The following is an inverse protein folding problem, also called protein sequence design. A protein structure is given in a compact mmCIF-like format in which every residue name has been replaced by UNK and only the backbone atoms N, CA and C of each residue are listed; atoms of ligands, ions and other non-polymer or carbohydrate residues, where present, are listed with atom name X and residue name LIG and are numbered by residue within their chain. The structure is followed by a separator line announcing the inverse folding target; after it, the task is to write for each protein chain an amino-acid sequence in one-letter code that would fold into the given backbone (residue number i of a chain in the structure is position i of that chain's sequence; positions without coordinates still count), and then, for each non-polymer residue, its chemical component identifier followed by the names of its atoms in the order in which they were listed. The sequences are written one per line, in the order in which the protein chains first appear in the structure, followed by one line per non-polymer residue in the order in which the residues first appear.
data_IF_856645429472
#
_entry.id   IF_856645429472
#
_cell.length_a   1.000
_cell.length_b   1.000
_cell.length_c   1.000
_cell.angle_alpha   90.00
_cell.angle_beta   90.00
_cell.angle_gamma   90.00
#
_symmetry.space_group_name_H-M   'P 1'
#
loop_
_entity.id
_entity.type
_entity.pdbx_description
1 polymer ?
#
# COMPACT_ATOMS: atom_id res chain seq x y z
N UNK A 1 -14.48 -10.42 -20.39
CA UNK A 1 -14.95 -9.54 -19.05
C UNK A 1 -13.95 -9.52 -18.15
N UNK A 2 -13.46 -8.23 -17.71
CA UNK A 2 -12.53 -8.02 -16.99
C UNK A 2 -12.66 -7.82 -15.40
N UNK A 3 -12.28 -8.59 -14.88
CA UNK A 3 -12.32 -8.32 -13.58
C UNK A 3 -11.09 -8.03 -12.97
N UNK A 4 -11.37 -6.91 -12.39
CA UNK A 4 -10.15 -6.45 -11.61
C UNK A 4 -10.00 -6.95 -10.62
N UNK A 5 -8.99 -7.14 -9.57
CA UNK A 5 -9.16 -7.59 -8.47
C UNK A 5 -8.26 -6.16 -7.62
N UNK A 6 -9.16 -5.32 -6.29
CA UNK A 6 -9.21 -4.39 -6.13
C UNK A 6 -7.68 -4.29 -5.42
N UNK A 7 -7.26 -3.70 -5.91
CA UNK A 7 -5.74 -3.85 -4.98
C UNK A 7 -5.24 -3.44 -3.70
N UNK A 8 -6.70 -3.05 -2.97
CA UNK A 8 -6.32 -2.73 -1.95
C UNK A 8 -6.65 -3.93 -1.20
N UNK A 9 -7.28 -5.05 -2.02
CA UNK A 9 -8.00 -5.86 -1.00
C UNK A 9 -6.66 -7.49 -1.91
N UNK A 10 -5.61 -6.82 -2.55
CA UNK A 10 -4.63 -7.84 -2.91
C UNK A 10 -3.94 -8.26 -1.20
N UNK A 11 -4.34 -8.67 0.19
CA UNK A 11 -3.29 -8.91 1.23
C UNK A 11 -1.81 -8.64 1.02
N UNK A 12 -1.47 -9.44 -0.26
CA UNK A 12 -0.14 -10.19 -0.14
C UNK A 12 0.63 -8.31 -0.68
N UNK A 13 0.05 -7.50 -1.45
CA UNK A 13 0.47 -6.60 -2.15
C UNK A 13 0.27 -6.03 -0.81
N UNK A 14 -0.65 -5.26 -0.55
CA UNK A 14 -0.22 -4.19 0.82
C UNK A 14 0.59 -4.76 1.60
N UNK A 15 0.81 -6.20 2.08
CA UNK A 15 1.83 -6.33 3.28
C UNK A 15 3.07 -6.09 2.80
N UNK A 16 3.54 -6.36 1.21
CA UNK A 16 4.90 -6.60 0.52
C UNK A 16 4.88 -4.56 0.87
N UNK A 17 4.26 -3.95 0.48
CA UNK A 17 4.27 -2.50 0.67
C UNK A 17 4.56 -2.29 1.96
N UNK A 18 3.85 -2.34 2.86
CA UNK A 18 3.84 -2.04 4.50
C UNK A 18 5.26 -2.77 4.91
N UNK A 19 5.51 -3.96 4.41
CA UNK A 19 6.96 -4.26 4.97
C UNK A 19 8.22 -3.04 4.36
N UNK A 20 7.94 -3.34 2.93
CA UNK A 20 8.94 -1.79 2.54
C UNK A 20 9.41 -0.76 3.28
N UNK A 21 7.80 -0.20 3.04
CA UNK A 21 7.69 1.26 4.08
C UNK A 21 8.27 1.22 5.82
N UNK A 22 7.49 -0.41 6.34
CA UNK A 22 8.12 -0.30 7.67
C UNK A 22 10.05 -0.39 7.67
N UNK A 23 10.43 -0.28 6.57
CA UNK A 23 12.19 -1.02 6.51
C UNK A 23 12.82 0.59 6.26
N UNK A 24 12.69 1.62 5.90
CA UNK A 24 13.04 2.61 4.65
C UNK A 24 11.96 4.01 5.37
N UNK A 25 12.53 5.01 5.22
CA UNK A 25 12.37 6.39 5.97
C UNK A 25 12.68 7.70 5.09
N UNK A 26 12.22 8.57 4.89
CA UNK A 26 12.53 9.72 4.72
C UNK A 26 12.31 10.17 2.86
N UNK A 27 12.85 10.69 2.36
CA UNK A 27 12.74 10.13 0.84
C UNK A 27 13.04 9.08 0.23
N UNK A 28 14.02 8.05 0.84
CA UNK A 28 13.74 6.78 0.09
C UNK A 28 12.19 6.06 0.48
N UNK A 29 11.74 6.82 1.24
CA UNK A 29 9.65 5.98 1.63
C UNK A 29 9.64 6.48 0.46
N UNK A 30 9.51 8.11 0.37
CA UNK A 30 8.91 8.52 -1.09
C UNK A 30 8.96 8.22 -1.89
N UNK A 31 10.29 7.92 -2.47
CA UNK A 31 11.03 7.31 -3.79
C UNK A 31 10.15 5.75 -3.72
N UNK A 32 10.31 5.39 -3.26
CA UNK A 32 10.06 4.19 -2.78
C UNK A 32 7.96 4.09 -3.32
N UNK A 33 7.87 4.62 -2.30
CA UNK A 33 5.96 4.78 -2.60
C UNK A 33 5.80 5.22 -4.14
N UNK A 34 6.62 6.45 -4.73
CA UNK A 34 6.40 7.21 -5.84
C UNK A 34 6.41 5.73 -6.76
N UNK A 35 7.72 5.34 -7.33
CA UNK A 35 7.89 4.33 -7.72
C UNK A 35 6.75 2.98 -8.36
N UNK A 36 6.15 2.61 -6.85
CA UNK A 36 5.37 2.31 -6.88
C UNK A 36 4.05 2.07 -7.65
N UNK A 37 3.86 3.17 -6.84
CA UNK A 37 2.46 3.47 -7.46
C UNK A 37 2.61 3.85 -9.34
N UNK A 38 3.69 4.16 -9.34
CA UNK A 38 3.54 4.35 -11.34
C UNK A 38 3.27 3.29 -11.76
N UNK A 39 4.30 2.12 -11.30
CA UNK A 39 4.15 1.00 -11.52
C UNK A 39 2.71 0.24 -11.90
N UNK A 40 2.15 0.24 -10.33
CA UNK A 40 0.83 0.08 -10.16
C UNK A 40 -0.53 0.43 -11.30
N UNK A 41 -0.30 1.91 -11.52
CA UNK A 41 -0.90 2.72 -12.53
C UNK A 41 -0.44 2.55 -14.11
N UNK A 42 0.62 1.84 -14.19
CA UNK A 42 1.24 1.30 -15.65
C UNK A 42 0.34 -0.12 -15.57
N UNK A 43 0.32 -1.03 -14.60
CA UNK A 43 -0.49 -2.38 -14.73
C UNK A 43 -1.48 -2.57 -14.62
N UNK A 44 -2.31 -1.23 -14.08
CA UNK A 44 -3.90 -1.08 -14.15
C UNK A 44 -4.32 -0.86 -15.42
N UNK A 45 -3.72 -0.02 -15.75
CA UNK A 45 -3.20 0.81 -17.16
C UNK A 45 -3.63 -0.25 -18.53
N UNK A 46 -2.62 -1.03 -18.43
CA UNK A 46 -2.67 -2.74 -19.60
C UNK A 46 -3.53 -3.08 -19.61
N UNK A 47 -4.09 -2.94 -18.14
CA UNK A 47 -5.35 -4.36 -18.14
C UNK A 47 -6.49 -3.90 -18.41
N UNK A 48 -6.50 -2.44 -18.67
CA UNK A 48 -7.76 -1.28 -19.15
C UNK A 48 -8.61 -0.72 -18.77
N UNK A 49 -7.84 -0.03 -17.80
CA UNK A 49 -8.41 0.36 -16.75
C UNK A 49 -8.15 2.21 -17.14
N UNK A 50 -9.06 3.39 -16.88
CA UNK A 50 -9.14 4.23 -17.46
C UNK A 50 -8.73 5.32 -16.41
N UNK A 51 -8.27 6.18 -16.51
CA UNK A 51 -7.96 7.22 -15.37
C UNK A 51 -8.01 7.40 -14.37
N UNK A 52 -9.97 7.68 -14.38
CA UNK A 52 -10.56 7.66 -12.96
C UNK A 52 -10.29 6.05 -12.13
N UNK A 53 -10.82 5.20 -13.03
CA UNK A 53 -10.38 3.66 -12.03
C UNK A 53 -9.06 3.91 -11.37
N UNK A 54 -8.30 4.02 -12.74
CA UNK A 54 -6.50 4.10 -11.88
C UNK A 54 -6.35 5.10 -10.18
N UNK A 55 -7.12 5.83 -10.47
CA UNK A 55 -7.13 7.09 -9.56
C UNK A 55 -7.60 5.89 -8.18
N UNK A 56 -8.56 5.70 -8.41
CA UNK A 56 -9.63 5.34 -6.93
C UNK A 56 -8.93 3.80 -6.84
N UNK A 57 -8.10 2.92 -7.54
CA UNK A 57 -7.68 1.50 -6.94
C UNK A 57 -6.17 2.22 -6.35
N UNK A 58 -5.66 3.77 -6.98
CA UNK A 58 -4.62 3.53 -6.47
C UNK A 58 -4.88 4.56 -4.98
N UNK A 59 -5.90 5.13 -4.94
CA UNK A 59 -6.28 5.89 -3.36
C UNK A 59 -6.76 4.63 -2.61
N UNK A 60 -7.40 3.90 -2.62
CA UNK A 60 -7.86 2.76 -1.94
C UNK A 60 -6.90 1.91 -1.46
N UNK A 61 -5.59 1.60 -2.71
CA UNK A 61 -4.28 0.77 -2.12
C UNK A 61 -3.69 1.71 -1.46
N UNK A 62 -3.32 2.98 -1.00
CA UNK A 62 -2.83 3.51 -0.43
C UNK A 62 -3.52 3.67 1.05
N UNK A 63 -4.94 3.84 1.04
CA UNK A 63 -5.23 3.86 2.42
C UNK A 63 -4.84 2.21 3.01
N UNK A 64 -5.22 1.52 2.57
CA UNK A 64 -5.11 -0.28 3.03
C UNK A 64 -3.86 -0.05 3.46
N UNK A 65 -2.70 0.75 2.93
CA UNK A 65 -1.26 0.56 3.51
C UNK A 65 -1.08 1.33 4.61
N UNK A 66 -1.44 2.41 4.70
CA UNK A 66 -1.37 3.53 5.69
C UNK A 66 -2.70 2.73 7.19
N UNK A 67 -3.58 1.88 6.39
CA UNK A 67 -4.61 0.82 7.57
C UNK A 67 -3.53 -0.23 8.50
N UNK A 68 -2.63 -0.92 7.55
CA UNK A 68 -1.77 -1.81 7.83
C UNK A 68 -0.60 -1.29 8.61
N UNK A 69 -0.18 -0.09 8.12
CA UNK A 69 1.35 0.76 9.39
C UNK A 69 0.55 0.73 10.48
N UNK A 70 -0.71 1.33 10.50
CA UNK A 70 -1.34 1.80 11.53
C UNK A 70 -1.18 0.76 12.59
N UNK A 71 -2.25 -0.39 11.99
CA UNK A 71 -2.12 -1.46 12.59
C UNK A 71 -0.96 -2.18 13.57
N UNK A 72 0.14 -2.11 12.62
CA UNK A 72 1.36 -2.63 12.88
C UNK A 72 2.01 -1.85 14.26
N UNK A 73 1.84 -0.39 14.38
CA UNK A 73 2.20 0.45 15.03
C UNK A 73 1.33 0.20 15.95
N UNK A 74 -0.11 0.24 16.66
CA UNK A 74 -0.56 -0.14 17.34
C UNK A 74 -0.30 -1.44 18.30
N UNK A 75 -0.12 -2.66 17.04
CA UNK A 75 -0.31 -3.57 17.89
C UNK A 75 1.30 -3.66 18.62
N UNK A 76 2.42 -2.74 18.37
CA UNK A 76 3.79 -2.58 18.60
C UNK A 76 3.59 -2.00 20.16
N UNK A 77 2.72 -1.14 19.99
CA UNK A 77 2.53 -0.30 21.24
C UNK A 77 2.12 -1.39 22.36
N UNK A 78 0.96 -1.75 22.28
CA UNK A 78 0.04 -3.45 22.73
C UNK A 78 1.29 -4.27 23.56
N UNK A 79 2.31 -4.60 22.35
CA UNK A 79 3.38 -6.02 22.90
C UNK A 79 4.44 -5.07 23.60
N UNK A 80 4.84 -3.47 23.49
CA UNK A 80 5.39 -2.91 24.06
C UNK A 80 5.61 -3.59 25.63
N UNK A 81 6.66 -4.27 25.90
CA UNK A 81 6.63 -4.24 27.56
C UNK A 81 6.44 -3.30 28.01
N UNK A 82 5.31 -3.18 29.18
CA UNK A 82 4.85 -1.83 29.96
C UNK A 82 6.23 -1.70 30.96
N UNK A 83 6.78 -0.64 30.82
CA UNK A 83 7.37 -0.50 31.87
C UNK A 83 7.04 -0.24 33.20
N UNK A 84 7.60 -1.19 34.25
CA UNK A 84 6.61 -0.97 35.49
C UNK A 84 5.60 -2.17 35.54
#
# INVERSE_FOLDING_TARGET
MLTFFPLHRRRQEVIRCADALDAIHGEAANAFWKAEMRSLAGLLKAAGADDAEISSQIFEFNAAVQEELQSRSLAALHLAPQAG
#
